data_IF_247847967429
#
_entry.id   IF_247847967429
#
_cell.length_a   1.000
_cell.length_b   1.000
_cell.length_c   1.000
_cell.angle_alpha   90.00
_cell.angle_beta   90.00
_cell.angle_gamma   90.00
#
_symmetry.space_group_name_H-M   'P 1'
#
loop_
_entity.id
_entity.type
_entity.pdbx_description
1 polymer ?
#
# COMPACT_ATOMS: atom_id res chain seq x y z
N UNK A 1 -5.63 10.81 -3.58
CA UNK A 1 -4.48 9.70 -2.86
C UNK A 1 -4.56 9.00 -2.01
N UNK A 2 -5.12 8.38 -1.06
CA UNK A 2 -5.77 7.90 -0.01
C UNK A 2 -4.88 6.52 0.75
N UNK A 3 -4.33 5.96 -0.20
CA UNK A 3 -3.59 4.84 0.40
C UNK A 3 -1.71 4.72 0.43
N UNK A 4 -1.29 5.86 0.75
CA UNK A 4 -0.13 6.20 0.93
C UNK A 4 0.19 6.62 2.78
N UNK A 5 -0.87 6.91 3.20
CA UNK A 5 -0.74 6.96 4.43
C UNK A 5 -0.69 6.17 5.44
N UNK A 6 -1.02 4.85 5.29
CA UNK A 6 -1.08 4.01 5.83
C UNK A 6 0.70 3.30 6.00
N UNK A 7 1.32 3.37 5.03
CA UNK A 7 2.72 3.20 4.22
C UNK A 7 3.88 4.03 5.49
N UNK A 8 3.07 5.26 4.90
CA UNK A 8 4.05 6.42 5.76
C UNK A 8 3.90 6.13 7.12
N UNK A 9 2.57 6.03 7.83
CA UNK A 9 2.43 5.57 9.03
C UNK A 9 3.37 4.19 9.60
N UNK A 10 3.49 3.30 8.85
CA UNK A 10 3.89 2.10 9.56
C UNK A 10 5.67 2.49 8.91
N UNK A 11 5.84 3.06 8.16
CA UNK A 11 7.40 3.51 8.01
C UNK A 11 7.79 4.46 9.50
N UNK A 12 7.07 5.54 9.59
CA UNK A 12 7.34 6.23 10.71
C UNK A 12 7.64 5.31 12.34
N UNK A 13 6.66 4.40 12.44
CA UNK A 13 6.80 3.86 13.45
C UNK A 13 7.54 2.62 13.93
N UNK A 14 8.21 2.39 12.47
CA UNK A 14 9.23 1.25 12.37
C UNK A 14 10.58 1.77 12.54
N UNK A 15 10.53 2.69 11.74
CA UNK A 15 12.13 3.30 11.04
C UNK A 15 12.76 4.38 12.08
N UNK A 16 11.19 5.56 12.59
CA UNK A 16 11.43 6.39 12.76
C UNK A 16 11.75 7.68 11.90
N UNK A 17 11.47 8.74 11.85
CA UNK A 17 11.70 10.48 11.04
C UNK A 17 12.44 10.81 10.68
N UNK A 18 13.84 9.75 11.14
CA UNK A 18 15.45 10.30 10.42
C UNK A 18 15.19 9.51 8.96
N UNK A 19 14.61 8.84 8.49
CA UNK A 19 15.02 7.65 7.56
C UNK A 19 14.22 8.23 6.83
N UNK A 20 14.54 8.06 5.19
CA UNK A 20 13.91 8.65 4.14
C UNK A 20 12.91 7.36 3.21
N UNK A 21 12.23 8.13 2.95
CA UNK A 21 10.15 7.36 2.69
C UNK A 21 10.90 6.78 1.46
N UNK A 22 10.17 5.37 1.23
CA UNK A 22 10.36 4.41 -0.29
C UNK A 22 10.00 5.34 -1.47
N UNK A 23 10.70 4.87 -2.10
CA UNK A 23 10.98 5.64 -3.71
C UNK A 23 9.20 5.69 -4.52
N UNK A 24 8.92 4.43 -4.17
CA UNK A 24 7.84 3.79 -4.95
C UNK A 24 6.47 4.53 -5.75
N UNK A 25 6.55 6.17 -5.90
CA UNK A 25 5.43 7.00 -6.49
C UNK A 25 5.90 8.14 -7.44
N UNK A 26 5.53 7.44 -8.64
CA UNK A 26 6.29 8.40 -9.59
C UNK A 26 5.78 9.94 -9.66
N UNK A 27 6.44 10.68 -10.25
CA UNK A 27 5.55 12.14 -10.15
C UNK A 27 5.91 12.69 -11.59
N UNK A 28 6.23 11.90 -12.60
CA UNK A 28 5.64 12.75 -14.07
C UNK A 28 5.29 11.17 -15.14
N UNK A 29 4.58 11.85 -15.86
CA UNK A 29 3.79 10.75 -17.10
C UNK A 29 4.39 11.23 -18.46
N UNK A 30 4.40 10.55 -18.75
CA UNK A 30 5.18 10.65 -20.79
C UNK A 30 3.70 11.63 -21.14
N UNK A 31 4.12 12.34 -22.79
CA UNK A 31 2.64 12.95 -22.71
C UNK A 31 1.50 12.61 -23.78
N UNK A 32 1.81 11.50 -24.44
CA UNK A 32 0.70 10.49 -24.80
C UNK A 32 0.15 9.57 -23.61
N UNK A 33 -0.62 9.84 -22.74
CA UNK A 33 -0.92 9.32 -21.82
C UNK A 33 -2.30 9.80 -21.40
N UNK A 34 -3.20 9.07 -21.69
CA UNK A 34 -4.52 9.41 -20.96
C UNK A 34 -4.71 9.09 -19.72
N UNK A 35 -4.87 10.47 -18.28
CA UNK A 35 -5.19 9.56 -17.53
C UNK A 35 -6.45 9.70 -17.05
N UNK A 36 -6.99 8.90 -16.46
CA UNK A 36 -8.27 8.68 -15.41
C UNK A 36 -8.40 8.20 -14.73
N UNK A 37 -9.21 8.29 -13.70
CA UNK A 37 -9.50 8.18 -12.34
C UNK A 37 -10.50 6.96 -12.08
N UNK A 38 -10.54 5.61 -11.64
CA UNK A 38 -11.27 4.80 -11.41
C UNK A 38 -11.56 4.18 -10.74
N UNK A 39 -13.03 3.39 -9.32
CA UNK A 39 -13.08 3.12 -8.31
C UNK A 39 -12.80 1.47 -8.89
N UNK A 40 -11.59 0.63 -8.23
CA UNK A 40 -11.86 -0.90 -8.00
C UNK A 40 -11.58 -1.33 -6.83
N UNK A 41 -12.42 -2.81 -6.97
CA UNK A 41 -12.77 -3.83 -6.09
C UNK A 41 -11.71 -4.43 -6.11
N UNK A 42 -10.59 -5.00 -4.94
CA UNK A 42 -10.01 -6.06 -4.78
C UNK A 42 -10.60 -6.97 -3.94
N UNK A 43 -10.83 -8.10 -4.08
CA UNK A 43 -11.28 -9.31 -3.24
C UNK A 43 -9.70 -10.30 -2.49
N UNK A 44 -9.55 -10.22 -1.62
CA UNK A 44 -8.55 -11.24 -0.94
C UNK A 44 -8.89 -12.30 -0.19
N UNK A 45 -8.38 -13.09 0.28
CA UNK A 45 -8.88 -14.22 1.13
C UNK A 45 -8.36 -14.02 2.71
N UNK A 46 -6.90 -13.32 2.49
CA UNK A 46 -5.87 -12.81 3.85
C UNK A 46 -5.59 -11.55 3.67
N UNK A 47 -6.34 -10.56 4.50
CA UNK A 47 -5.93 -9.24 4.40
C UNK A 47 -4.32 -9.34 5.21
N UNK A 48 -4.05 -9.97 6.53
CA UNK A 48 -2.43 -9.56 6.53
C UNK A 48 -1.39 -10.19 5.76
N UNK A 49 -1.90 -11.41 4.79
CA UNK A 49 -0.75 -11.80 3.48
C UNK A 49 -1.00 -10.56 2.31
N UNK A 50 -1.91 -9.82 2.07
CA UNK A 50 -1.84 -8.71 1.19
C UNK A 50 -0.95 -7.91 1.77
N UNK A 51 -1.59 -7.49 2.97
CA UNK A 51 -0.64 -6.37 3.71
C UNK A 51 0.87 -6.63 3.75
N UNK A 52 1.25 -7.82 3.96
CA UNK A 52 2.81 -8.44 4.09
C UNK A 52 3.34 -8.21 2.65
N UNK A 53 2.62 -8.86 1.52
CA UNK A 53 2.96 -8.45 -0.01
C UNK A 53 2.94 -6.79 -0.20
N UNK A 54 2.12 -6.15 0.86
CA UNK A 54 2.27 -4.69 0.17
C UNK A 54 3.56 -3.85 0.64
N UNK A 55 3.92 -4.59 1.94
CA UNK A 55 4.85 -3.83 2.78
C UNK A 55 6.18 -4.15 1.96
N UNK A 56 6.54 -5.41 1.85
CA UNK A 56 7.58 -5.88 0.75
C UNK A 56 7.58 -5.20 -0.53
N UNK A 57 6.62 -4.96 -0.79
CA UNK A 57 6.84 -4.00 -2.21
C UNK A 57 6.76 -2.95 -2.50
N UNK A 58 6.27 -1.97 -1.48
CA UNK A 58 6.03 -0.60 -1.14
C UNK A 58 6.71 0.16 -0.14
N UNK A 59 6.96 -0.76 1.16
CA UNK A 59 8.29 -0.51 1.96
C UNK A 59 9.56 -0.34 1.70
N UNK A 60 10.16 -0.83 0.84
CA UNK A 60 11.36 -0.79 0.80
C UNK A 60 11.93 0.32 0.49
N UNK A 61 13.43 0.55 1.09
CA UNK A 61 14.29 1.88 0.79
C UNK A 61 14.76 1.59 -0.09
N UNK A 62 14.97 2.94 -0.51
CA UNK A 62 15.71 3.02 -1.83
C UNK A 62 17.08 2.27 -2.01
N UNK A 63 17.78 2.02 -0.46
CA UNK A 63 19.52 0.86 -0.10
C UNK A 63 18.74 -0.47 0.25
N UNK A 64 17.19 -1.09 0.07
CA UNK A 64 16.56 -2.11 0.33
C UNK A 64 16.53 -1.96 2.39
N UNK A 65 16.48 -3.32 2.47
CA UNK A 65 15.85 -3.87 3.89
C UNK A 65 17.10 -3.85 4.72
N UNK A 66 17.20 -3.61 6.11
CA UNK A 66 17.42 -3.81 6.99
C UNK A 66 17.34 -4.93 7.89
N UNK A 67 18.28 -5.57 8.79
CA UNK A 67 17.77 -6.98 9.31
C UNK A 67 17.06 -6.28 10.25
N UNK A 68 17.19 -5.03 10.97
CA UNK A 68 15.97 -4.51 12.13
C UNK A 68 14.42 -4.56 11.33
N UNK A 69 14.47 -4.09 10.21
CA UNK A 69 12.98 -3.98 8.97
C UNK A 69 12.28 -5.86 9.47
N UNK A 70 12.87 -7.04 9.12
CA UNK A 70 13.05 -8.57 9.73
C UNK A 70 12.32 -8.59 10.47
N UNK A 71 13.31 -7.73 11.89
CA UNK A 71 12.52 -8.14 13.42
C UNK A 71 11.46 -7.25 13.66
N UNK A 72 11.45 -6.00 12.97
CA UNK A 72 10.12 -5.32 13.15
C UNK A 72 8.82 -5.73 12.05
N UNK A 73 8.88 -6.72 11.10
CA UNK A 73 8.11 -7.13 9.95
C UNK A 73 6.72 -7.15 10.34
N UNK A 74 6.28 -7.57 11.30
CA UNK A 74 5.00 -7.98 11.86
C UNK A 74 4.00 -6.76 12.72
N UNK A 75 5.35 -6.02 13.32
CA UNK A 75 4.86 -4.79 13.61
C UNK A 75 3.88 -3.91 12.43
N UNK A 76 5.08 -3.86 11.19
CA UNK A 76 4.61 -3.23 10.09
C UNK A 76 3.24 -3.56 9.67
N UNK A 77 3.65 -5.05 9.62
CA UNK A 77 1.68 -5.83 8.82
C UNK A 77 0.59 -5.32 9.64
N UNK A 78 1.10 -5.51 10.48
CA UNK A 78 0.02 -5.18 12.20
C UNK A 78 -1.00 -4.13 11.77
N UNK A 79 0.37 -2.40 11.68
CA UNK A 79 -0.03 -1.19 11.67
C UNK A 79 -0.98 -1.10 10.17
N UNK A 80 -0.89 -2.22 8.94
CA UNK A 80 -1.29 -2.20 7.67
C UNK A 80 -2.50 -2.24 8.13
N UNK A 81 -3.12 -3.51 8.10
CA UNK A 81 -4.08 -4.07 8.66
C UNK A 81 -4.92 -3.43 9.65
N UNK A 82 -4.78 -3.15 10.81
CA UNK A 82 -5.23 -1.75 11.39
C UNK A 82 -6.34 -0.66 11.00
N UNK A 83 -4.51 0.06 9.87
CA UNK A 83 -5.35 1.11 9.40
C UNK A 83 -6.45 0.77 8.12
N UNK A 84 -6.17 -0.70 7.56
CA UNK A 84 -7.18 -0.22 6.61
C UNK A 84 -8.25 -1.18 7.21
N UNK A 85 -8.55 -1.71 8.04
CA UNK A 85 -9.81 -2.28 9.01
C UNK A 85 -10.61 -1.25 9.16
N UNK A 86 -9.50 -0.54 10.17
CA UNK A 86 -10.33 0.97 10.30
C UNK A 86 -10.78 1.96 9.27
N UNK A 87 -10.11 1.54 8.12
CA UNK A 87 -10.94 2.65 7.14
C UNK A 87 -12.31 2.15 6.51
N UNK A 88 -12.81 3.50 5.62
CA UNK A 88 -14.34 3.30 5.05
C UNK A 88 -13.84 2.50 3.68
N UNK A 89 -13.08 1.89 3.54
CA UNK A 89 -12.71 1.30 1.90
C UNK A 89 -12.59 -0.58 2.38
N UNK A 90 -12.79 -0.92 3.42
CA UNK A 90 -12.87 -2.36 3.68
C UNK A 90 -14.10 -2.88 3.80
N UNK A 91 -14.58 -4.01 3.70
CA UNK A 91 -15.53 -4.58 3.84
C UNK A 91 -15.63 -6.01 3.65
N UNK A 92 -16.47 -7.25 4.51
CA UNK A 92 -16.50 -8.25 4.45
C UNK A 92 -17.28 -8.74 3.37
N UNK A 93 -17.23 -9.90 3.20
CA UNK A 93 -17.45 -10.61 1.57
C UNK A 93 -18.37 -11.68 2.42
N UNK A 94 -19.43 -11.80 1.86
CA UNK A 94 -20.60 -13.14 2.49
C UNK A 94 -19.38 -14.40 2.37
N UNK A 95 -18.28 -15.49 1.73
CA UNK A 95 -17.82 -16.28 2.05
C UNK A 95 -16.35 -16.08 3.01
N UNK A 96 -16.25 -14.98 3.38
CA UNK A 96 -15.44 -14.89 5.01
C UNK A 96 -14.31 -13.82 3.82
N UNK A 97 -13.90 -14.03 2.94
CA UNK A 97 -13.19 -12.98 2.19
C UNK A 97 -13.76 -11.69 2.35
N UNK A 98 -12.39 -10.68 2.17
CA UNK A 98 -12.12 -8.81 2.39
C UNK A 98 -12.52 -8.69 0.51
N UNK A 99 -12.93 -7.58 0.84
CA UNK A 99 -12.98 -6.42 -0.24
C UNK A 99 -12.32 -5.56 0.21
N UNK A 100 -11.52 -4.46 -0.48
CA UNK A 100 -11.37 -3.59 -0.81
C UNK A 100 -11.71 -2.47 -1.84
N UNK A 101 -12.25 -1.46 -1.55
CA UNK A 101 -12.12 -0.35 -2.71
C UNK A 101 -11.10 0.43 -2.40
N UNK A 102 -10.72 0.55 -3.66
CA UNK A 102 -9.80 1.58 -4.13
C UNK A 102 -9.56 2.83 -4.91
N UNK A 103 -9.24 3.43 -5.32
CA UNK A 103 -9.51 4.83 -6.04
C UNK A 103 -8.28 4.58 -7.20
N UNK A 104 -8.00 3.93 -8.15
CA UNK A 104 -6.72 4.00 -8.85
C UNK A 104 -6.94 5.36 -9.84
N UNK A 105 -5.66 5.44 -10.12
CA UNK A 105 -5.10 6.20 -11.18
C UNK A 105 -5.07 5.28 -12.10
N UNK A 106 -5.65 5.59 -13.76
CA UNK A 106 -4.93 4.74 -14.32
C UNK A 106 -4.58 5.29 -15.72
N UNK A 107 -3.39 5.20 -16.35
CA UNK A 107 -2.68 5.69 -17.87
C UNK A 107 -3.43 4.88 -18.82
N UNK A 108 -3.93 5.43 -19.80
CA UNK A 108 -4.45 4.44 -20.85
C UNK A 108 -3.59 4.83 -22.15
N UNK A 109 -2.36 4.54 -22.20
CA UNK A 109 -1.50 4.55 -23.33
C UNK A 109 -1.87 4.29 -24.83
N UNK A 110 -2.32 5.33 -26.11
CA UNK A 110 -2.95 4.70 -27.35
C UNK A 110 -2.20 4.46 -28.39
N UNK A 111 -1.52 3.71 -28.87
CA UNK A 111 -1.48 3.42 -29.77
C UNK A 111 -0.87 4.48 -31.24
#
# INVERSE_FOLDING_TARGET
MAHGEPIKRAHLETRGSDVPFPMAMPTHWEEDIEITTCVVYIEAKDLRHLMSATWSFLGARADGWDPEDEENWDKAVDILVGDIEAGPYYFKLPLGNIGLRMVATVGLATK
#
